data_IF_635225106821
#
_entry.id   IF_635225106821
#
_cell.length_a   1.000
_cell.length_b   1.000
_cell.length_c   1.000
_cell.angle_alpha   90.00
_cell.angle_beta   90.00
_cell.angle_gamma   90.00
#
_symmetry.space_group_name_H-M   'P 1'
#
loop_
_entity.id
_entity.type
_entity.pdbx_description
1 polymer ?
#
# COMPACT_ATOMS: atom_id res chain seq x y z
N UNK A 1 -9.26 -25.62 8.90
CA UNK A 1 -10.53 -25.48 7.71
C UNK A 1 -10.27 -24.71 6.57
N UNK A 2 -10.61 -25.56 5.33
CA UNK A 2 -10.29 -24.96 4.58
C UNK A 2 -11.18 -23.85 4.16
N UNK A 3 -11.58 -22.85 3.47
CA UNK A 3 -11.81 -21.73 3.15
C UNK A 3 -13.04 -22.24 2.69
N UNK A 4 -14.15 -21.85 2.52
CA UNK A 4 -15.26 -21.99 1.89
C UNK A 4 -15.33 -21.78 0.49
N UNK A 5 -15.82 -22.91 -0.47
CA UNK A 5 -15.90 -23.04 -1.40
C UNK A 5 -15.99 -21.44 -2.46
N UNK A 6 -17.01 -20.79 -2.43
CA UNK A 6 -17.42 -19.67 -2.68
C UNK A 6 -15.91 -18.53 -2.42
N UNK A 7 -15.01 -19.06 -0.96
CA UNK A 7 -14.32 -17.75 -1.24
C UNK A 7 -12.65 -18.58 -2.03
N UNK A 8 -12.59 -19.16 -2.43
CA UNK A 8 -11.73 -20.50 -3.45
C UNK A 8 -11.04 -19.12 -4.31
N UNK A 9 -11.98 -18.76 -5.36
CA UNK A 9 -11.87 -18.34 -6.28
C UNK A 9 -11.02 -16.25 -5.99
N UNK A 10 -11.55 -16.07 -4.97
CA UNK A 10 -10.95 -14.40 -4.39
C UNK A 10 -9.33 -14.85 -3.52
N UNK A 11 -9.40 -15.94 -2.41
CA UNK A 11 -8.27 -16.51 -2.33
C UNK A 11 -7.56 -17.05 -3.10
N UNK A 12 -7.47 -17.72 -4.13
CA UNK A 12 -6.07 -17.67 -5.40
C UNK A 12 -5.83 -16.32 -6.11
N UNK A 13 -7.04 -15.78 -6.11
CA UNK A 13 -6.67 -13.78 -6.88
C UNK A 13 -5.76 -13.07 -5.78
N UNK A 14 -6.38 -13.13 -4.49
CA UNK A 14 -5.04 -12.65 -3.50
C UNK A 14 -3.83 -13.32 -3.01
N UNK A 15 -3.61 -14.57 -3.56
CA UNK A 15 -2.47 -15.20 -3.38
C UNK A 15 -1.46 -15.86 -3.91
N UNK A 16 -2.09 -15.95 -5.26
CA UNK A 16 -2.06 -16.15 -6.84
C UNK A 16 -0.76 -15.67 -7.43
N UNK A 17 0.33 -16.03 -7.55
CA UNK A 17 1.39 -15.54 -8.93
C UNK A 17 1.18 -13.84 -8.76
N UNK A 18 0.95 -13.27 -10.00
CA UNK A 18 0.92 -12.08 -10.06
C UNK A 18 0.13 -11.01 -9.42
N UNK A 19 -1.06 -11.71 -9.70
CA UNK A 19 -2.33 -10.97 -8.63
C UNK A 19 -1.65 -10.86 -6.98
N UNK A 20 -1.28 -12.01 -6.45
CA UNK A 20 -0.71 -11.80 -5.06
C UNK A 20 0.32 -10.72 -4.64
N UNK A 21 0.83 -10.26 -5.76
CA UNK A 21 2.12 -9.32 -5.50
C UNK A 21 1.42 -7.74 -5.74
N UNK A 22 0.54 -7.35 -6.42
CA UNK A 22 -0.99 -6.27 -6.63
C UNK A 22 -1.36 -6.31 -5.46
N UNK A 23 -2.03 -7.15 -4.85
CA UNK A 23 -3.12 -7.28 -3.82
C UNK A 23 -2.06 -7.06 -2.24
N UNK A 24 -0.81 -7.36 -2.67
CA UNK A 24 0.39 -7.74 -1.52
C UNK A 24 0.85 -6.24 -1.21
N UNK A 25 1.17 -5.84 -2.33
CA UNK A 25 1.53 -4.04 -2.81
C UNK A 25 0.45 -2.69 -2.00
N UNK A 26 -1.01 -3.08 -2.45
CA UNK A 26 -2.07 -2.45 -2.31
C UNK A 26 -2.46 -2.60 -0.46
N UNK A 27 -2.15 -3.55 0.04
CA UNK A 27 -2.06 -3.84 1.53
C UNK A 27 -0.78 -3.17 2.08
N UNK A 28 0.68 -3.34 1.59
CA UNK A 28 1.32 -2.57 1.99
C UNK A 28 1.64 -1.03 1.93
N UNK A 29 0.74 -0.61 1.33
CA UNK A 29 0.09 1.21 0.39
C UNK A 29 -0.53 1.76 1.72
N UNK A 30 -1.42 0.66 1.99
CA UNK A 30 -3.05 1.46 3.01
C UNK A 30 -2.22 1.00 4.05
N UNK A 31 -1.15 0.17 4.33
CA UNK A 31 -0.25 0.10 6.25
C UNK A 31 0.50 1.19 6.28
N UNK A 32 1.69 1.42 5.14
CA UNK A 32 2.14 2.58 5.10
C UNK A 32 1.46 4.05 5.32
N UNK A 33 0.26 4.04 5.07
CA UNK A 33 -0.69 5.20 4.64
C UNK A 33 -1.50 5.54 5.90
N UNK A 34 -1.68 4.22 6.69
CA UNK A 34 -2.42 3.98 8.04
C UNK A 34 -1.62 4.37 9.41
N UNK A 35 -0.45 3.93 9.30
CA UNK A 35 0.81 4.42 10.44
C UNK A 35 1.11 5.91 9.88
N UNK A 36 1.57 6.64 8.80
CA UNK A 36 1.81 7.75 8.69
C UNK A 36 0.98 8.89 8.91
N UNK A 37 -0.82 8.04 8.77
CA UNK A 37 -2.03 8.98 9.75
C UNK A 37 -1.87 8.89 11.20
N UNK A 38 -1.93 7.64 11.71
CA UNK A 38 -2.12 7.44 12.61
C UNK A 38 -1.50 7.05 13.79
N UNK A 39 0.10 7.09 13.54
CA UNK A 39 1.41 6.54 14.23
C UNK A 39 1.29 5.07 14.82
N UNK A 40 0.07 4.47 14.46
CA UNK A 40 0.10 2.44 14.22
C UNK A 40 -0.35 2.01 13.45
N UNK A 41 -0.57 0.87 13.37
CA UNK A 41 -0.85 0.12 12.27
C UNK A 41 -2.34 -0.24 12.05
N UNK A 42 -2.68 -0.26 11.07
CA UNK A 42 -4.44 -0.79 10.72
C UNK A 42 -4.62 -2.39 11.64
N UNK A 43 -5.46 -3.00 11.71
CA UNK A 43 -5.87 -4.33 12.34
C UNK A 43 -6.05 -5.18 10.76
N UNK A 44 -6.00 -6.09 11.08
CA UNK A 44 -6.80 -7.54 10.21
C UNK A 44 -7.80 -7.01 9.46
N UNK A 45 -8.59 -6.76 10.44
CA UNK A 45 -10.19 -6.16 9.97
C UNK A 45 -10.30 -4.57 9.59
N UNK A 46 -9.70 -4.09 9.57
CA UNK A 46 -9.56 -2.56 8.91
C UNK A 46 -8.65 -2.54 7.56
N UNK A 47 -7.64 -3.58 7.49
CA UNK A 47 -6.89 -3.85 5.92
C UNK A 47 -8.05 -4.42 5.27
N UNK A 48 -8.38 -5.71 5.20
CA UNK A 48 -9.26 -6.50 4.79
C UNK A 48 -10.63 -5.45 4.28
N UNK A 49 -11.34 -4.98 5.22
CA UNK A 49 -12.26 -3.86 4.47
C UNK A 49 -11.80 -2.95 3.45
N UNK A 50 -10.62 -2.15 3.44
CA UNK A 50 -9.86 -1.43 2.49
C UNK A 50 -9.84 -2.04 1.50
N UNK A 51 -9.11 -3.63 1.42
CA UNK A 51 -8.85 -4.63 -0.08
C UNK A 51 -9.84 -5.09 -0.63
N UNK A 52 -11.05 -5.28 0.53
CA UNK A 52 -12.20 -5.66 -0.16
C UNK A 52 -13.54 -4.68 0.52
N UNK A 53 -14.05 -3.57 0.01
CA UNK A 53 -14.79 -2.94 0.60
C UNK A 53 -16.28 -3.76 0.32
N UNK A 54 -16.90 -3.64 -0.95
CA UNK A 54 -18.05 -4.43 -1.07
C UNK A 54 -18.62 -5.66 -0.38
N UNK A 55 -18.11 -6.22 0.19
CA UNK A 55 -18.54 -6.99 1.23
C UNK A 55 -18.02 -7.07 2.16
N UNK A 56 -17.53 -6.02 3.30
CA UNK A 56 -17.08 -5.19 4.89
C UNK A 56 -15.70 -6.73 4.87
N UNK A 57 -14.77 -7.10 3.82
CA UNK A 57 -13.74 -6.78 3.80
C UNK A 57 -13.67 -8.88 3.95
N UNK A 58 -15.09 -9.45 3.13
CA UNK A 58 -14.96 -10.79 2.92
C UNK A 58 -14.89 -10.90 1.51
N UNK A 59 -14.67 -12.06 0.94
CA UNK A 59 -15.15 -12.46 -0.50
C UNK A 59 -16.03 -12.59 -1.35
N UNK A 60 -17.30 -12.51 -0.27
CA UNK A 60 -18.32 -13.12 -0.53
C UNK A 60 -19.24 -13.35 1.03
N UNK A 61 -20.78 -12.94 0.61
CA UNK A 61 -21.33 -13.27 1.63
C UNK A 61 -20.94 -14.62 2.35
N UNK A 62 -21.64 -14.99 3.70
CA UNK A 62 -21.32 -16.60 4.14
C UNK A 62 -22.26 -17.14 3.56
N UNK A 63 -21.99 -18.56 3.13
CA UNK A 63 -22.51 -20.03 3.00
C UNK A 63 -23.99 -20.03 4.16
N UNK A 64 -25.23 -20.16 3.42
CA UNK A 64 -26.32 -20.50 4.40
C UNK A 64 -25.63 -21.95 5.55
N UNK A 65 -26.06 -21.40 6.74
CA UNK A 65 -26.03 -22.46 7.74
C UNK A 65 -24.62 -22.99 8.37
N UNK A 66 -24.17 -21.97 7.93
CA UNK A 66 -22.86 -21.91 8.99
C UNK A 66 -23.31 -21.29 10.45
N UNK A 67 -22.95 -21.81 11.45
CA UNK A 67 -22.90 -21.63 13.11
C UNK A 67 -22.11 -20.10 13.05
N UNK A 68 -21.70 -19.47 14.04
CA UNK A 68 -20.76 -18.26 14.45
C UNK A 68 -19.82 -18.49 14.71
N UNK A 69 -19.41 -19.70 14.93
CA UNK A 69 -18.21 -19.85 15.26
C UNK A 69 -17.40 -20.74 13.89
N UNK A 70 -17.96 -20.90 13.09
CA UNK A 70 -17.30 -21.80 11.54
C UNK A 70 -17.23 -20.20 10.86
N UNK A 71 -18.12 -19.25 11.23
CA UNK A 71 -18.00 -17.82 10.11
C UNK A 71 -16.73 -17.19 10.95
N UNK A 72 -16.78 -16.96 12.46
CA UNK A 72 -15.08 -16.75 12.73
C UNK A 72 -13.61 -17.40 12.05
N UNK A 73 -14.09 -18.68 12.35
CA UNK A 73 -12.80 -19.50 11.80
C UNK A 73 -12.63 -19.71 10.33
N UNK A 74 -13.46 -19.27 9.70
CA UNK A 74 -13.46 -19.05 8.13
C UNK A 74 -12.81 -17.55 8.03
N UNK A 75 -13.17 -16.37 8.63
CA UNK A 75 -12.67 -15.39 8.08
C UNK A 75 -11.02 -15.25 8.69
N UNK A 76 -10.91 -15.79 10.11
CA UNK A 76 -9.28 -15.88 10.61
C UNK A 76 -8.70 -16.47 9.99
N UNK A 77 -8.77 -17.43 9.07
CA UNK A 77 -8.31 -18.88 7.88
C UNK A 77 -8.34 -18.10 7.11
N UNK A 78 -9.26 -17.47 5.89
CA UNK A 78 -9.20 -16.91 4.97
C UNK A 78 -7.80 -15.42 5.27
N UNK A 79 -7.51 -14.52 5.93
CA UNK A 79 -7.26 -13.20 6.31
C UNK A 79 -6.23 -13.35 6.92
N UNK A 80 -5.86 -14.81 7.70
CA UNK A 80 -4.05 -15.58 7.81
C UNK A 80 -3.62 -16.18 7.20
N UNK A 81 -3.98 -16.62 6.27
CA UNK A 81 -3.13 -17.37 5.29
C UNK A 81 -3.37 -16.18 3.70
N UNK A 82 -4.07 -15.67 3.33
CA UNK A 82 -3.60 -14.27 2.78
C UNK A 82 -2.52 -13.47 3.15
N UNK A 83 -2.28 -13.21 4.38
CA UNK A 83 -1.59 -11.81 4.90
C UNK A 83 -0.27 -12.72 4.87
N UNK A 84 -0.10 -14.21 5.68
CA UNK A 84 1.16 -15.01 5.40
C UNK A 84 1.71 -14.95 4.39
N UNK A 85 1.10 -15.45 3.40
CA UNK A 85 1.30 -15.24 1.85
C UNK A 85 2.42 -14.19 1.55
N UNK A 86 1.37 -12.85 1.93
CA UNK A 86 2.16 -11.23 1.30
C UNK A 86 3.40 -11.04 2.46
N UNK A 87 3.27 -11.47 3.41
CA UNK A 87 4.16 -11.59 4.99
C UNK A 87 5.62 -12.45 3.63
N UNK A 88 5.31 -13.65 3.03
CA UNK A 88 6.62 -14.39 2.85
C UNK A 88 7.12 -13.69 1.48
N UNK A 89 6.24 -12.74 1.03
CA UNK A 89 6.49 -12.10 -0.29
C UNK A 89 7.59 -10.85 0.43
N UNK A 90 7.62 -10.51 1.83
CA UNK A 90 8.51 -9.36 2.49
C UNK A 90 7.53 -8.03 2.08
N UNK A 91 6.44 -8.09 2.23
CA UNK A 91 5.60 -6.52 1.07
C UNK A 91 4.78 -6.45 2.72
N UNK A 92 4.04 -7.23 3.27
CA UNK A 92 3.81 -6.54 5.30
C UNK A 92 4.70 -7.92 6.27
N UNK A 93 4.40 -7.17 7.15
CA UNK A 93 5.12 -7.66 8.71
C UNK A 93 3.84 -7.46 9.98
N UNK A 94 4.14 -7.85 10.92
CA UNK A 94 3.82 -7.76 12.02
C UNK A 94 4.28 -8.59 13.09
N UNK A 95 3.96 -8.58 14.55
CA UNK A 95 4.21 -9.22 15.19
C UNK A 95 2.85 -10.08 16.19
N UNK A 96 3.47 -11.17 16.48
CA UNK A 96 2.14 -11.98 16.74
C UNK A 96 1.75 -11.84 17.94
N UNK A 97 0.61 -11.47 18.62
CA UNK A 97 0.26 -11.23 19.87
C UNK A 97 -0.15 -9.88 20.25
N UNK A 98 0.50 -8.63 18.82
CA UNK A 98 0.67 -7.88 19.31
C UNK A 98 -0.14 -6.89 18.39
N UNK A 99 -1.94 -5.89 18.89
CA UNK A 99 -2.57 -5.55 18.12
C UNK A 99 -2.13 -4.08 17.88
N UNK A 100 -2.47 -4.31 16.32
CA UNK A 100 -2.34 -3.08 16.05
C UNK A 100 -0.73 -3.30 15.28
N UNK A 101 -0.10 -4.05 15.05
CA UNK A 101 1.34 -4.16 14.50
C UNK A 101 1.85 -4.18 13.24
N UNK A 102 0.90 -4.15 12.54
CA UNK A 102 0.90 -4.50 11.16
C UNK A 102 1.85 -3.20 10.54
N UNK A 103 2.68 -3.77 9.42
CA UNK A 103 3.89 -2.64 9.22
C UNK A 103 4.27 -2.81 7.63
N UNK A 104 4.87 -2.36 7.25
CA UNK A 104 5.53 -2.61 5.62
C UNK A 104 6.62 -3.49 5.89
N UNK A 105 6.78 -4.85 4.68
CA UNK A 105 7.82 -5.34 5.01
C UNK A 105 9.25 -5.28 4.17
N UNK A 106 10.03 -6.03 4.22
CA UNK A 106 11.44 -5.12 4.08
C UNK A 106 11.39 -5.23 2.69
N UNK A 107 10.73 -6.10 1.63
CA UNK A 107 10.77 -5.42 0.26
C UNK A 107 10.21 -5.01 -0.67
N UNK A 108 9.35 -4.51 0.15
CA UNK A 108 7.87 -3.10 0.05
C UNK A 108 9.13 -1.54 0.46
N UNK A 109 9.92 -1.70 1.37
CA UNK A 109 10.98 -0.89 1.56
C UNK A 109 11.89 -0.57 0.97
N UNK A 110 12.25 -1.43 0.36
CA UNK A 110 13.51 -1.76 -0.39
C UNK A 110 13.34 -1.46 -1.99
N UNK A 111 12.07 -1.75 -2.70
CA UNK A 111 10.98 -1.06 -3.73
C UNK A 111 11.00 0.11 -3.71
N UNK A 112 10.63 0.77 -2.56
CA UNK A 112 10.19 2.42 -2.31
C UNK A 112 11.46 3.42 -2.43
N UNK A 113 12.42 2.78 -1.89
CA UNK A 113 14.18 3.53 -2.03
C UNK A 113 14.42 3.36 -3.48
N UNK A 114 14.07 2.39 -4.35
CA UNK A 114 14.87 2.04 -6.03
C UNK A 114 14.26 2.95 -6.50
N UNK A 115 12.61 2.96 -6.12
CA UNK A 115 12.13 4.37 -7.36
C UNK A 115 12.40 5.68 -6.89
N UNK A 116 12.72 6.19 -5.19
CA UNK A 116 13.03 7.70 -4.79
C UNK A 116 14.22 7.58 -5.60
N UNK A 117 15.80 6.61 -5.94
CA UNK A 117 16.53 6.37 -6.32
C UNK A 117 16.47 6.72 -7.51
N UNK A 118 15.59 6.31 -8.42
CA UNK A 118 15.44 6.37 -9.85
C UNK A 118 14.65 7.83 -10.35
N UNK A 119 13.78 8.23 -9.18
CA UNK A 119 13.31 9.41 -9.81
C UNK A 119 14.82 10.89 -9.59
N UNK A 120 15.27 10.55 -8.84
CA UNK A 120 16.26 11.53 -8.22
C UNK A 120 17.53 11.50 -9.41
N UNK A 121 17.90 10.34 -10.25
CA UNK A 121 18.72 10.32 -11.18
C UNK A 121 18.10 10.81 -12.72
N UNK A 122 16.96 10.87 -12.49
CA UNK A 122 15.53 11.08 -13.75
C UNK A 122 15.79 12.65 -14.14
N UNK A 123 15.98 13.13 -12.75
CA UNK A 123 15.80 14.87 -12.17
C UNK A 123 17.40 15.29 -12.38
N UNK A 124 18.43 14.78 -12.62
CA UNK A 124 19.82 15.24 -12.24
C UNK A 124 20.40 14.88 -13.79
N UNK A 125 19.87 14.52 -14.98
CA UNK A 125 20.30 14.31 -15.98
C UNK A 125 20.00 15.08 -17.64
N UNK A 126 19.36 16.02 -17.04
CA UNK A 126 19.93 17.71 -17.98
C UNK A 126 21.21 18.46 -17.40
N UNK A 127 22.33 17.77 -17.83
CA UNK A 127 23.28 18.68 -18.11
C UNK A 127 23.29 19.87 -18.92
N UNK A 128 23.13 20.80 -18.72
CA UNK A 128 23.44 22.36 -19.69
C UNK A 128 24.43 22.07 -20.10
N UNK A 129 24.55 21.69 -21.24
CA UNK A 129 25.84 22.22 -22.18
C UNK A 129 25.81 23.52 -22.18
N UNK A 130 27.04 24.43 -21.50
CA UNK A 130 27.16 25.44 -21.71
C UNK A 130 27.36 25.95 -22.70
N UNK A 131 26.54 26.76 -23.28
CA UNK A 131 26.71 27.56 -24.86
C UNK A 131 27.05 29.27 -23.72
N UNK A 132 28.36 29.34 -23.61
CA UNK A 132 28.86 30.81 -23.64
C UNK A 132 28.74 31.35 -25.08
N UNK A 133 27.56 32.36 -25.18
CA UNK A 133 27.89 33.69 -25.84
C UNK A 133 27.07 34.88 -25.39
N UNK A 134 27.48 35.81 -25.24
CA UNK A 134 28.13 37.27 -24.37
C UNK A 134 26.83 38.12 -24.99
N UNK A 135 26.41 39.26 -24.10
CA UNK A 135 26.54 40.63 -24.28
C UNK A 135 24.78 40.89 -24.06
N UNK A 136 24.58 41.85 -23.67
CA UNK A 136 22.98 42.92 -23.86
C UNK A 136 22.46 42.75 -22.63
N UNK A 137 23.02 43.88 -22.06
CA UNK A 137 22.08 45.04 -21.23
C UNK A 137 20.32 45.15 -21.39
N UNK A 138 19.73 45.46 -20.66
CA UNK A 138 19.07 46.62 -19.89
C UNK A 138 17.92 46.33 -18.86
N UNK A 139 18.34 46.80 -17.95
CA UNK A 139 17.53 47.02 -16.77
C UNK A 139 15.74 47.76 -16.98
N UNK A 140 14.97 47.32 -15.82
CA UNK A 140 13.75 47.93 -15.36
C UNK A 140 12.53 46.87 -15.42
N UNK A 141 12.45 46.77 -14.04
CA UNK A 141 11.35 47.08 -13.35
C UNK A 141 10.44 46.20 -13.04
N UNK A 142 9.95 46.20 -11.72
CA UNK A 142 8.62 46.61 -10.81
C UNK A 142 7.78 45.36 -10.62
N UNK A 143 7.91 44.79 -9.50
CA UNK A 143 6.40 44.50 -8.64
C UNK A 143 5.89 43.48 -8.91
N UNK A 144 5.50 42.61 -8.46
CA UNK A 144 4.59 41.72 -8.86
C UNK A 144 4.24 40.41 -7.31
N UNK A 145 4.31 40.65 -6.09
CA UNK A 145 3.60 40.19 -5.03
C UNK A 145 2.79 39.27 -5.18
N UNK A 146 2.10 38.22 -5.08
CA UNK A 146 1.27 36.95 -5.56
C UNK A 146 1.60 36.09 -4.29
N UNK A 147 0.86 35.74 -3.62
CA UNK A 147 0.98 35.06 -2.51
C UNK A 147 0.18 33.71 -2.74
N UNK A 148 0.71 32.89 -2.79
CA UNK A 148 0.00 31.33 -3.36
C UNK A 148 -0.26 30.66 -1.49
N UNK A 149 -1.14 31.18 -1.49
CA UNK A 149 -1.48 30.20 0.44
C UNK A 149 -1.82 28.24 -0.36
N UNK A 150 -1.46 27.35 0.48
CA UNK A 150 -1.25 26.75 0.42
C UNK A 150 -2.47 25.38 0.59
N UNK A 151 -2.75 24.64 -0.28
CA UNK A 151 -3.73 23.97 0.19
C UNK A 151 -2.92 22.38 0.34
N UNK A 152 -2.98 22.11 1.66
CA UNK A 152 -1.97 20.54 1.65
C UNK A 152 -3.34 19.34 1.35
N UNK A 153 -2.96 18.31 0.94
CA UNK A 153 -3.84 16.65 0.77
C UNK A 153 -2.66 15.89 2.10
#
# INVERSE_FOLDING_TARGET
MPPPAQWTYVFEQLTGADSAEEWALAAAIFIAQTRRRLGRGPTFAELFAHLLPDADGLPAPFPEGLTYRERHLAVSGFRGHATIEWRRRGMISWETSVTRSLRVGRAFRERSKQRQTSRATSLGGESIEHVSESAGRHAHGDNGEVGWRGVGW
#
